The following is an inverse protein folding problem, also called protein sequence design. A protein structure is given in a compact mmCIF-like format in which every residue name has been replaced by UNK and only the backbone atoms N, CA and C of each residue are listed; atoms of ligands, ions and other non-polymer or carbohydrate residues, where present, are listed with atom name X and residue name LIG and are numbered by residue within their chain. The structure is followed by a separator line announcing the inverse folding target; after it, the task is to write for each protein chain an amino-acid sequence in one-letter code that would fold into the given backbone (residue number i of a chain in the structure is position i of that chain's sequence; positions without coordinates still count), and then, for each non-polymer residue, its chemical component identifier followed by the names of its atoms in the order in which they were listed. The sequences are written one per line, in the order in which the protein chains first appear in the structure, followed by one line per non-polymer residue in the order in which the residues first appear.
data_IF_922193199993
#
_entry.id   IF_922193199993
#
_cell.length_a   1.000
_cell.length_b   1.000
_cell.length_c   1.000
_cell.angle_alpha   90.00
_cell.angle_beta   90.00
_cell.angle_gamma   90.00
#
_symmetry.space_group_name_H-M   'P 1'
#
loop_
_entity.id
_entity.type
_entity.pdbx_description
1 polymer ?
#
# COMPACT_ATOMS: atom_id res chain seq x y z
N UNK A 1 7.24 -2.23 9.46
CA UNK A 1 5.89 -2.31 8.53
C UNK A 1 6.83 -3.28 7.17
N UNK A 2 5.34 -3.84 6.91
CA UNK A 2 6.03 -4.79 5.74
C UNK A 2 5.30 -4.33 4.05
N UNK A 3 5.94 -4.45 3.15
CA UNK A 3 5.69 -3.89 1.95
C UNK A 3 4.58 -5.42 1.78
N UNK A 4 3.79 -4.57 0.77
CA UNK A 4 2.45 -5.53 0.02
C UNK A 4 2.99 -5.54 -1.32
N UNK A 5 2.73 -6.29 -1.92
CA UNK A 5 3.05 -6.31 -3.48
C UNK A 5 1.83 -5.86 -4.11
N UNK A 6 2.26 -4.64 -5.28
CA UNK A 6 1.59 -4.55 -5.95
C UNK A 6 1.25 -4.22 -7.14
N UNK A 7 0.41 -4.23 -8.49
CA UNK A 7 0.63 -4.32 -9.88
C UNK A 7 1.39 -3.06 -10.23
N UNK A 8 2.49 -3.10 -11.11
CA UNK A 8 3.51 -2.42 -11.86
C UNK A 8 2.67 -1.69 -13.13
N UNK A 9 1.89 -1.78 -13.14
CA UNK A 9 1.11 -1.08 -14.21
C UNK A 9 1.37 0.24 -14.51
N UNK A 10 1.81 1.31 -14.25
CA UNK A 10 1.80 2.61 -13.99
C UNK A 10 0.64 3.30 -13.02
N UNK A 11 -0.20 2.55 -12.84
CA UNK A 11 -1.21 3.42 -11.40
C UNK A 11 -0.73 2.96 -10.39
N UNK A 12 0.55 2.17 -10.37
CA UNK A 12 1.21 1.65 -8.83
C UNK A 12 0.37 2.35 -7.49
N UNK A 13 0.88 3.78 -7.46
CA UNK A 13 0.63 5.13 -6.59
C UNK A 13 -0.79 5.01 -5.83
N UNK A 14 -1.72 4.49 -7.13
CA UNK A 14 -3.30 4.88 -6.96
C UNK A 14 -3.96 3.40 -6.45
N UNK A 15 -3.01 2.33 -7.07
CA UNK A 15 -3.97 1.15 -6.51
C UNK A 15 -3.52 0.95 -5.10
N UNK A 16 -2.07 1.70 -4.64
CA UNK A 16 -1.99 1.56 -3.13
C UNK A 16 -2.65 2.17 -2.30
N UNK A 17 -2.60 3.39 -3.21
CA UNK A 17 -4.02 4.30 -2.34
C UNK A 17 -5.33 3.12 -2.06
N UNK A 18 -5.87 2.74 -2.79
CA UNK A 18 -7.30 2.01 -3.23
C UNK A 18 -6.50 0.88 -1.87
N UNK A 19 -5.44 -0.39 -1.80
CA UNK A 19 -5.43 -1.10 -1.10
C UNK A 19 -5.63 -0.44 0.33
N UNK A 20 -4.57 0.71 0.96
CA UNK A 20 -4.53 1.31 2.00
C UNK A 20 -6.12 1.83 2.32
N UNK A 21 -7.19 2.19 1.67
CA UNK A 21 -8.65 2.79 2.22
C UNK A 21 -9.64 2.20 1.19
N UNK A 22 -9.75 1.10 2.32
CA UNK A 22 -10.37 -0.41 1.26
C UNK A 22 -12.02 0.47 1.44
N UNK A 23 -12.70 1.35 1.97
CA UNK A 23 -13.61 1.76 1.84
C UNK A 23 -13.75 3.24 0.70
N UNK A 24 -12.73 3.55 0.11
CA UNK A 24 -12.66 4.60 -1.30
C UNK A 24 -13.33 3.63 -2.44
N UNK A 25 -14.38 3.99 -2.83
CA UNK A 25 -14.92 3.76 -4.15
C UNK A 25 -14.24 3.60 -5.16
N UNK A 26 -13.59 4.90 -5.60
CA UNK A 26 -13.18 5.09 -6.76
C UNK A 26 -12.11 4.08 -7.82
N UNK A 27 -12.43 4.57 -8.75
CA UNK A 27 -11.12 3.18 -9.70
C UNK A 27 -9.77 3.82 -9.24
N UNK A 28 -8.65 3.32 -9.43
CA UNK A 28 -7.34 3.88 -9.53
C UNK A 28 -7.29 5.62 -10.49
N UNK A 29 -7.45 4.73 -11.44
CA UNK A 29 -7.58 5.99 -12.64
C UNK A 29 -8.50 7.28 -12.36
N UNK A 30 -9.84 7.09 -11.83
CA UNK A 30 -10.52 8.05 -11.49
C UNK A 30 -9.91 9.05 -10.34
N UNK A 31 -9.24 8.26 -8.93
CA UNK A 31 -8.50 8.95 -8.35
C UNK A 31 -7.07 9.58 -8.88
N UNK A 32 -6.22 9.38 -10.20
CA UNK A 32 -5.69 10.05 -11.16
C UNK A 32 -6.28 10.80 -11.68
N UNK A 33 -7.67 11.11 -12.24
CA UNK A 33 -8.13 12.22 -12.90
C UNK A 33 -8.36 12.94 -11.14
N UNK A 34 -8.73 13.16 -10.26
CA UNK A 34 -9.05 13.86 -9.53
C UNK A 34 -7.72 14.24 -8.72
N UNK A 35 -6.57 13.70 -8.62
CA UNK A 35 -5.35 14.14 -8.19
C UNK A 35 -4.67 15.50 -9.59
N UNK A 36 -5.43 15.00 -10.70
CA UNK A 36 -4.49 15.92 -11.62
C UNK A 36 -5.59 17.04 -11.38
N UNK A 37 -7.00 17.06 -11.48
CA UNK A 37 -7.69 18.28 -10.91
C UNK A 37 -7.79 19.12 -9.82
N UNK A 38 -7.20 18.48 -8.91
CA UNK A 38 -6.98 19.47 -7.58
C UNK A 38 -5.77 19.60 -7.49
N UNK A 39 -4.74 19.70 -8.59
CA UNK A 39 -3.48 19.95 -8.20
C UNK A 39 -3.42 21.31 -9.48
N UNK A 40 -4.08 20.97 -10.54
CA UNK A 40 -4.62 22.23 -11.18
C UNK A 40 -5.23 23.40 -10.57
N UNK A 41 -6.63 23.23 -9.34
CA UNK A 41 -6.83 24.01 -9.03
C UNK A 41 -6.76 24.88 -8.44
N UNK A 42 -5.51 24.18 -7.27
CA UNK A 42 -4.74 24.74 -6.23
C UNK A 42 -3.73 25.19 -6.46
N UNK A 43 -2.90 24.31 -7.59
CA UNK A 43 -1.41 25.16 -7.97
C UNK A 43 -0.16 25.86 -6.78
N UNK A 44 -1.36 27.39 -6.77
CA UNK A 44 -0.71 28.18 -6.49
C UNK A 44 -0.57 27.90 -4.49
N UNK A 45 -1.36 27.24 -4.06
CA UNK A 45 -1.87 26.93 -2.34
C UNK A 45 -0.55 26.21 -2.33
N UNK A 46 -0.53 24.85 -3.14
CA UNK A 46 0.81 24.14 -3.05
C UNK A 46 1.88 24.78 -2.94
N UNK A 47 2.37 25.85 -3.64
CA UNK A 47 3.55 26.11 -4.05
C UNK A 47 3.85 27.13 -2.08
N UNK A 48 2.49 27.79 -1.45
CA UNK A 48 2.85 28.30 -0.59
C UNK A 48 2.89 27.76 0.78
N UNK A 49 2.32 26.20 0.49
CA UNK A 49 2.04 25.43 1.57
C UNK A 49 3.33 24.63 1.62
N UNK A 50 3.77 24.28 0.21
CA UNK A 50 5.33 23.42 0.43
C UNK A 50 6.11 24.19 -0.33
N UNK A 51 6.88 25.33 0.07
CA UNK A 51 7.97 25.83 -0.58
C UNK A 51 9.44 25.04 -0.74
N UNK A 52 9.20 23.97 -0.19
CA UNK A 52 10.50 23.35 -0.58
C UNK A 52 10.03 22.46 -1.80
N UNK A 53 8.65 22.23 -2.18
CA UNK A 53 8.51 21.22 -3.34
C UNK A 53 8.12 22.26 -4.63
N UNK A 54 8.57 23.64 -4.63
CA UNK A 54 8.18 24.78 -5.58
C UNK A 54 8.59 24.50 -7.11
N UNK A 55 9.73 23.99 -7.24
CA UNK A 55 10.30 23.25 -8.17
C UNK A 55 9.62 22.42 -9.18
N UNK A 56 9.66 21.31 -7.90
CA UNK A 56 8.79 20.43 -8.75
C UNK A 56 7.00 20.57 -9.19
N UNK A 57 6.31 21.45 -8.51
CA UNK A 57 5.42 22.10 -8.63
C UNK A 57 5.20 22.74 -10.02
N UNK A 58 6.13 23.40 -9.83
CA UNK A 58 6.74 24.28 -11.28
C UNK A 58 7.00 23.48 -12.39
N UNK A 59 7.14 22.51 -12.21
CA UNK A 59 7.32 21.14 -13.41
C UNK A 59 6.50 20.18 -13.88
N UNK A 60 5.60 20.60 -12.94
CA UNK A 60 4.16 19.90 -13.09
C UNK A 60 3.47 20.36 -14.11
N UNK A 61 3.26 21.76 -14.22
CA UNK A 61 2.51 22.03 -15.20
C UNK A 61 2.72 21.15 -16.89
N UNK A 62 4.48 21.46 -17.35
CA UNK A 62 5.22 20.66 -18.41
C UNK A 62 4.47 19.65 -18.03
N UNK A 63 4.70 18.72 -17.33
CA UNK A 63 4.05 17.51 -16.98
C UNK A 63 2.72 16.96 -17.44
N UNK A 64 2.20 18.01 -17.29
CA UNK A 64 0.93 18.13 -17.24
C UNK A 64 0.36 17.95 -18.75
N UNK A 65 1.24 18.77 -19.48
CA UNK A 65 0.83 18.94 -21.00
C UNK A 65 1.58 18.02 -21.40
N UNK A 66 2.65 17.19 -21.14
CA UNK A 66 3.46 16.09 -22.39
C UNK A 66 2.46 14.63 -21.70
N UNK A 67 2.35 14.36 -20.40
CA UNK A 67 2.54 13.11 -20.53
C UNK A 67 1.60 12.49 -18.92
N UNK A 68 0.43 13.35 -18.63
CA UNK A 68 0.14 13.32 -17.53
C UNK A 68 -1.05 12.44 -17.31
N UNK A 69 -1.87 13.00 -18.49
CA UNK A 69 -3.50 12.08 -19.05
C UNK A 69 -3.52 10.66 -19.20
N UNK A 70 -2.12 10.39 -19.76
CA UNK A 70 -2.17 8.99 -20.20
C UNK A 70 -2.05 7.93 -18.62
N UNK A 71 -3.19 6.90 -19.43
CA UNK A 71 -3.33 5.57 -18.19
C UNK A 71 -1.89 5.08 -17.80
N UNK A 72 -1.81 4.98 -17.01
CA UNK A 72 -0.22 4.03 -16.71
C UNK A 72 1.13 4.93 -16.81
N UNK A 73 1.16 6.10 -16.74
CA UNK A 73 2.00 7.52 -16.61
C UNK A 73 2.31 7.56 -15.01
N UNK A 74 3.96 7.70 -15.35
CA UNK A 74 4.69 7.38 -13.80
C UNK A 74 4.11 8.65 -12.93
N UNK A 75 3.93 8.23 -11.37
CA UNK A 75 3.38 9.13 -10.62
C UNK A 75 4.56 10.32 -10.14
N UNK A 76 4.88 11.05 -10.02
CA UNK A 76 5.15 12.64 -9.13
C UNK A 76 4.72 12.92 -7.54
N UNK A 77 6.18 13.14 -7.21
CA UNK A 77 5.28 13.53 -5.56
C UNK A 77 4.15 14.76 -5.25
N UNK A 78 3.96 15.54 -6.88
CA UNK A 78 3.25 16.44 -6.91
C UNK A 78 1.39 15.69 -6.63
N UNK A 79 1.75 14.67 -7.07
CA UNK A 79 -0.47 13.51 -6.99
C UNK A 79 -0.23 13.08 -5.23
N UNK A 80 1.58 12.92 -4.49
CA UNK A 80 0.63 12.43 -3.20
C UNK A 80 0.18 14.06 -2.30
N UNK A 81 0.52 14.99 -2.94
CA UNK A 81 0.21 16.27 -2.08
C UNK A 81 -1.63 16.31 -2.74
N UNK A 82 -1.68 16.07 -3.85
CA UNK A 82 -3.06 16.09 -3.99
C UNK A 82 -3.68 14.49 -3.29
N UNK A 83 -3.27 13.97 -3.05
CA UNK A 83 -3.93 12.44 -2.54
C UNK A 83 -4.27 12.80 -1.28
N UNK A 84 -3.24 13.85 -0.50
CA UNK A 84 -3.46 14.17 0.67
C UNK A 84 -4.34 14.87 1.25
N UNK A 85 -4.91 16.08 0.28
CA UNK A 85 -6.12 16.82 0.50
C UNK A 85 -7.31 15.49 0.15
N UNK A 86 -7.35 14.86 -1.05
CA UNK A 86 -8.35 14.70 -1.71
C UNK A 86 -9.26 13.59 -0.63
N UNK A 87 -8.52 12.88 -0.11
CA UNK A 87 -8.14 11.52 0.89
C UNK A 87 -8.67 11.89 1.98
N UNK A 88 -8.45 13.42 2.60
CA UNK A 88 -8.86 14.14 3.72
C UNK A 88 -7.68 13.33 4.47
N UNK A 89 -6.35 12.68 4.23
CA UNK A 89 -5.91 11.61 5.15
C UNK A 89 -4.15 12.40 4.83
N UNK A 90 -3.24 12.36 6.27
CA UNK A 90 -1.96 12.28 6.15
C UNK A 90 -0.88 10.82 4.99
N UNK A 91 -0.56 10.97 4.65
CA UNK A 91 0.68 10.19 3.43
C UNK A 91 1.70 10.41 3.95
N UNK A 92 2.70 9.32 4.41
CA UNK A 92 4.06 9.49 5.16
C UNK A 92 4.17 8.29 3.94
N UNK A 93 5.13 9.21 2.84
CA UNK A 93 5.79 8.57 1.88
C UNK A 93 7.56 7.90 2.68
N UNK A 94 7.97 6.76 1.68
CA UNK A 94 9.20 5.99 2.75
C UNK A 94 9.85 5.93 1.53
N UNK A 95 11.02 6.45 1.42
CA UNK A 95 12.08 6.45 0.00
C UNK A 95 13.41 5.47 0.94
N UNK A 96 13.46 4.10 0.51
CA UNK A 96 14.42 3.39 0.79
C UNK A 96 15.90 4.13 1.32
N UNK A 97 16.35 3.86 2.61
CA UNK A 97 18.07 4.33 2.42
C UNK A 97 19.01 3.37 1.18
N UNK A 98 19.40 3.92 0.44
CA UNK A 98 19.94 3.68 -0.94
C UNK A 98 21.72 4.11 0.19
N UNK A 99 22.50 3.14 0.23
CA UNK A 99 23.65 4.02 0.41
C UNK A 99 23.82 5.59 0.09
N UNK A 100 25.42 5.99 1.07
CA UNK A 100 24.95 7.30 0.95
C UNK A 100 25.57 8.13 0.13
N UNK A 101 26.22 7.74 -1.13
CA UNK A 101 27.02 8.07 -2.49
C UNK A 101 25.57 7.91 -3.69
N UNK A 102 23.86 7.75 -3.30
CA UNK A 102 23.49 7.18 -4.30
C UNK A 102 21.90 8.32 -3.67
N UNK A 103 21.82 8.96 -3.10
CA UNK A 103 20.93 9.85 -3.20
C UNK A 103 21.69 11.52 -3.09
N UNK A 104 22.43 11.43 -4.58
CA UNK A 104 22.72 12.33 -5.14
C UNK A 104 22.33 14.00 -5.23
N UNK A 105 20.32 13.62 -4.78
CA UNK A 105 19.45 14.71 -5.22
C UNK A 105 18.93 15.56 -4.29
N UNK A 106 18.96 14.51 -2.76
CA UNK A 106 18.52 14.63 -1.89
C UNK A 106 17.11 14.59 -1.52
N UNK A 107 16.85 13.63 -2.85
CA UNK A 107 15.56 12.67 -2.58
C UNK A 107 15.23 12.25 -1.47
N UNK A 108 15.96 11.40 -0.35
CA UNK A 108 15.52 10.99 0.25
C UNK A 108 15.01 11.73 1.80
N UNK A 109 15.77 13.11 1.39
CA UNK A 109 15.23 13.77 2.55
C UNK A 109 13.71 14.38 2.04
N UNK A 110 13.79 14.65 0.66
CA UNK A 110 12.52 15.09 0.24
C UNK A 110 11.37 14.37 0.37
N UNK A 111 11.53 13.59 0.19
CA UNK A 111 10.21 11.94 -0.19
C UNK A 111 10.32 11.32 1.61
N UNK A 112 11.00 11.05 2.58
CA UNK A 112 11.17 10.71 4.01
C UNK A 112 10.26 11.78 4.69
N UNK A 113 8.78 12.30 4.39
CA UNK A 113 8.23 13.21 5.10
C UNK A 113 6.70 12.48 4.91
N UNK A 114 6.29 13.30 6.27
CA UNK A 114 4.61 12.87 6.39
C UNK A 114 4.11 14.64 5.13
N UNK A 115 3.02 14.33 4.27
CA UNK A 115 2.36 14.99 4.10
C UNK A 115 1.13 14.78 4.72
N UNK A 116 0.27 16.67 4.57
CA UNK A 116 -1.11 16.87 5.80
C UNK A 116 -2.16 17.20 4.54
N UNK A 117 -3.06 17.09 4.51
CA UNK A 117 -4.38 17.80 4.10
C UNK A 117 -3.84 19.03 4.42
N UNK A 118 -4.33 20.25 3.53
CA UNK A 118 -4.49 21.42 3.60
C UNK A 118 -5.28 21.74 4.83
N UNK A 119 -4.70 22.26 6.34
CA UNK A 119 -5.70 22.63 7.47
C UNK A 119 -6.87 23.06 7.08
N UNK A 120 -8.19 22.66 7.08
CA UNK A 120 -9.21 22.87 7.89
C UNK A 120 -9.28 23.10 9.01
N UNK A 121 -9.44 24.57 8.91
CA UNK A 121 -9.52 25.64 9.87
C UNK A 121 -10.56 25.12 10.47
N UNK A 122 -10.76 24.57 12.10
CA UNK A 122 -11.57 23.86 12.67
C UNK A 122 -11.82 22.61 13.40
N UNK A 123 -10.65 21.61 12.13
CA UNK A 123 -11.13 20.35 12.70
C UNK A 123 -10.10 19.69 13.56
N UNK A 124 -10.68 19.64 14.42
CA UNK A 124 -9.89 18.60 15.83
C UNK A 124 -9.50 17.02 15.52
N UNK A 125 -10.26 16.69 14.55
CA UNK A 125 -9.99 15.04 14.08
C UNK A 125 -8.83 14.63 13.75
N UNK A 126 -8.24 13.57 14.24
CA UNK A 126 -7.17 12.87 14.34
C UNK A 126 -7.19 12.88 12.40
N UNK A 127 -6.12 13.12 11.56
CA UNK A 127 -6.20 12.96 10.02
C UNK A 127 -5.58 11.08 10.87
N UNK A 128 -6.30 9.98 9.62
CA UNK A 128 -5.75 9.06 9.27
C UNK A 128 -4.28 9.05 8.83
N UNK A 129 -3.44 8.40 8.73
CA UNK A 129 -1.96 8.15 8.29
C UNK A 129 -2.25 7.27 7.57
N UNK A 130 -1.70 6.95 6.10
CA UNK A 130 -1.36 5.69 5.47
C UNK A 130 -0.47 6.09 4.92
N UNK A 131 1.30 4.87 4.83
CA UNK A 131 2.45 4.56 4.82
C UNK A 131 2.41 4.02 3.05
N UNK A 132 3.24 4.87 2.26
CA UNK A 132 3.63 4.09 1.16
C UNK A 132 4.95 4.29 0.84
N UNK A 133 5.78 3.15 0.58
CA UNK A 133 7.14 3.23 -0.10
C UNK A 133 7.20 3.32 -1.22
N UNK A 134 8.02 3.75 -2.09
CA UNK A 134 8.48 4.33 -3.31
C UNK A 134 10.19 3.11 -3.12
N UNK A 135 9.91 2.30 -4.39
CA UNK A 135 10.67 1.15 -4.53
C UNK A 135 10.77 0.72 -6.00
N UNK A 136 11.17 -0.14 -6.15
CA UNK A 136 11.53 -0.92 -7.40
C UNK A 136 11.19 -2.24 -7.33
N UNK A 137 10.37 -2.72 -8.71
CA UNK A 137 9.60 -4.12 -8.56
C UNK A 137 10.57 -5.06 -8.99
N UNK A 138 12.08 -5.08 -9.45
CA UNK A 138 13.26 -5.99 -9.51
C UNK A 138 14.10 -5.31 -8.21
N UNK A 139 14.76 -6.71 -7.80
CA UNK A 139 15.75 -6.62 -6.97
C UNK A 139 17.29 -5.88 -7.02
N UNK A 140 17.33 -5.57 -6.09
CA UNK A 140 18.87 -4.42 -6.13
C UNK A 140 19.81 -4.27 -6.94
N UNK A 141 20.32 -5.38 -6.87
CA UNK A 141 21.13 -5.72 -7.79
C UNK A 141 21.49 -5.76 -9.31
N UNK A 142 19.77 -6.51 -9.39
CA UNK A 142 19.58 -6.27 -11.13
C UNK A 142 19.66 -4.56 -11.47
N UNK A 143 18.85 -3.64 -10.61
CA UNK A 143 18.62 -2.44 -10.99
C UNK A 143 19.80 -1.80 -11.21
N UNK A 144 20.89 -2.01 -10.22
CA UNK A 144 22.33 -1.14 -10.19
C UNK A 144 22.88 -1.89 -11.25
N UNK A 145 22.81 -3.06 -11.79
CA UNK A 145 23.41 -3.64 -13.17
C UNK A 145 23.05 -2.97 -14.41
N UNK A 146 21.76 -2.82 -14.60
CA UNK A 146 21.35 -2.09 -15.44
C UNK A 146 21.65 -0.41 -15.70
N UNK A 147 21.48 0.16 -14.26
CA UNK A 147 21.85 1.68 -14.14
C UNK A 147 22.95 2.21 -13.70
N UNK A 148 24.01 1.91 -14.58
CA UNK A 148 25.73 2.12 -14.08
C UNK A 148 25.81 2.20 -12.89
N UNK A 149 25.08 0.98 -11.63
CA UNK A 149 25.94 0.81 -10.38
C UNK A 149 24.51 2.09 -9.23
N UNK A 150 23.36 2.90 -10.58
CA UNK A 150 22.56 3.40 -9.39
C UNK A 150 21.36 2.97 -9.17
N UNK A 151 20.93 3.13 -7.91
CA UNK A 151 19.42 2.13 -7.93
C UNK A 151 18.29 3.89 -7.83
N UNK A 152 17.43 3.00 -9.08
CA UNK A 152 16.00 4.27 -9.05
C UNK A 152 15.10 3.47 -8.86
N UNK A 153 13.84 3.95 -8.05
CA UNK A 153 12.76 3.70 -8.27
C UNK A 153 11.56 3.75 -8.48
N UNK A 154 11.01 3.15 -9.41
CA UNK A 154 10.30 2.84 -10.18
C UNK A 154 8.28 2.28 -9.53
N UNK A 155 8.20 2.66 -8.31
CA UNK A 155 6.80 1.68 -8.36
C UNK A 155 6.78 2.01 -6.85
N UNK A 156 5.33 2.53 -6.62
CA UNK A 156 4.80 2.82 -4.99
C UNK A 156 4.10 1.45 -4.56
N UNK A 157 4.36 1.03 -3.44
CA UNK A 157 3.71 0.00 -2.60
C UNK A 157 3.29 0.31 -1.21
N UNK A 158 2.09 -0.26 -0.84
CA UNK A 158 1.63 0.09 0.59
C UNK A 158 2.73 -0.36 1.65
N UNK A 159 2.40 0.48 2.91
CA UNK A 159 3.36 -0.22 4.04
C UNK A 159 2.52 -0.54 5.21
N UNK A 160 2.56 -1.96 5.21
CA UNK A 160 1.22 -2.46 6.46
C UNK A 160 1.69 -2.50 7.62
N UNK A 161 1.78 -1.98 8.87
CA UNK A 161 1.97 -2.86 10.41
C UNK A 161 1.45 -4.31 10.34
N UNK A 162 2.99 -4.85 10.20
CA UNK A 162 2.40 -6.44 10.82
C UNK A 162 2.59 -6.66 12.42
N UNK A 163 0.88 -7.01 12.35
CA UNK A 163 0.61 -7.27 13.33
C UNK A 163 0.81 -8.72 13.51
N UNK A 164 2.14 -8.71 14.90
CA UNK A 164 2.15 -10.62 15.00
C UNK A 164 0.82 -10.80 15.70
N UNK A 165 -0.28 -10.79 15.02
CA UNK A 165 -1.25 -11.80 15.61
C UNK A 165 -0.07 -12.94 16.21
N UNK A 166 0.14 -13.22 16.89
CA UNK A 166 0.60 -14.48 18.35
C UNK A 166 -0.92 -14.78 17.89
N UNK A 167 -1.43 -15.84 17.50
CA UNK A 167 -2.49 -16.29 17.40
C UNK A 167 -2.84 -16.75 18.83
N UNK A 168 -3.61 -15.65 19.75
CA UNK A 168 -4.34 -16.33 21.09
C UNK A 168 -5.29 -17.69 20.89
N UNK A 169 -4.76 -18.82 20.29
CA UNK A 169 -4.64 -19.85 20.73
C UNK A 169 -4.74 -20.65 22.18
N UNK A 170 -5.74 -19.85 22.93
CA UNK A 170 -6.58 -20.04 24.31
C UNK A 170 -6.78 -21.87 23.80
N UNK A 171 -5.51 -23.31 23.49
CA UNK A 171 -5.46 -24.67 23.61
C UNK A 171 -6.68 -24.69 25.22
N UNK A 172 -8.27 -24.48 24.61
CA UNK A 172 -9.17 -25.29 25.62
C UNK A 172 -8.73 -26.89 25.39
N UNK A 173 -7.58 -26.95 26.82
CA UNK A 173 -7.72 -28.04 26.47
C UNK A 173 -8.89 -29.03 26.86
N UNK A 174 -9.00 -29.67 25.76
CA UNK A 174 -10.42 -30.22 25.99
C UNK A 174 -9.65 -31.59 27.24
N UNK A 175 -10.70 -32.41 28.35
CA UNK A 175 -10.67 -33.03 29.18
C UNK A 175 -10.46 -34.29 28.59
N UNK A 176 -9.15 -35.23 29.11
CA UNK A 176 -8.60 -36.42 28.22
C UNK A 176 -9.97 -37.26 28.55
N UNK A 177 -10.59 -37.43 27.28
CA UNK A 177 -11.13 -38.60 26.74
C UNK A 177 -10.92 -39.86 27.78
N UNK A 178 -11.13 -40.11 28.96
CA UNK A 178 -11.50 -41.43 29.64
C UNK A 178 -12.96 -41.41 29.92
N UNK A 179 -13.35 -42.42 29.26
CA UNK A 179 -14.48 -43.81 28.63
C UNK A 179 -15.66 -43.16 28.03
N UNK A 180 -15.34 -43.07 26.79
CA UNK A 180 -16.14 -43.86 25.62
C UNK A 180 -16.18 -44.70 24.72
N UNK A 181 -16.20 -46.20 25.47
CA UNK A 181 -15.60 -47.28 24.94
C UNK A 181 -16.62 -47.87 26.00
N UNK A 182 -18.20 -48.13 25.90
CA UNK A 182 -18.56 -49.02 26.48
C UNK A 182 -20.02 -49.07 26.17
N UNK A 183 -20.48 -48.51 24.63
CA UNK A 183 -21.51 -48.50 23.71
C UNK A 183 -21.45 -49.37 22.27
N UNK A 184 -20.20 -50.01 22.00
CA UNK A 184 -20.01 -50.75 20.29
C UNK A 184 -19.41 -52.16 20.88
N UNK A 185 -19.86 -52.85 21.49
CA UNK A 185 -19.88 -54.34 22.02
C UNK A 185 -21.52 -54.74 21.74
N UNK A 186 -22.62 -53.99 21.39
CA UNK A 186 -23.92 -54.66 21.43
C UNK A 186 -24.29 -54.55 20.06
N UNK A 187 -23.71 -54.36 18.87
CA UNK A 187 -24.48 -54.41 17.62
C UNK A 187 -23.67 -55.56 16.94
N UNK A 188 -22.40 -56.15 17.26
CA UNK A 188 -22.57 -57.62 16.52
C UNK A 188 -22.69 -58.75 17.00
N UNK A 189 -23.58 -59.15 17.05
CA UNK A 189 -24.52 -59.99 17.19
C UNK A 189 -25.70 -60.74 16.68
N UNK A 190 -25.39 -60.05 15.34
CA UNK A 190 -27.12 -60.93 14.69
C UNK A 190 -26.84 -60.65 13.23
N UNK A 191 -25.86 -61.78 12.86
CA UNK A 191 -25.94 -61.83 11.62
C UNK A 191 -24.91 -62.83 10.97
N UNK A 192 -25.64 -64.35 11.25
CA UNK A 192 -25.16 -65.10 10.47
C UNK A 192 -26.16 -66.59 10.39
N UNK A 193 -26.94 -66.72 9.35
CA UNK A 193 -27.52 -67.67 8.59
C UNK A 193 -28.41 -67.02 7.64
N UNK A 194 -27.56 -67.62 6.30
CA UNK A 194 -27.76 -68.28 4.94
C UNK A 194 -27.20 -69.37 4.57
N UNK A 195 -28.06 -70.65 4.74
CA UNK A 195 -28.08 -71.39 4.04
C UNK A 195 -28.35 -71.62 2.75
N UNK A 196 -27.47 -72.11 1.99
CA UNK A 196 -27.91 -72.64 0.38
C UNK A 196 -27.56 -74.16 0.64
N UNK A 197 -28.88 -74.62 -0.21
CA UNK A 197 -28.68 -76.38 -0.84
C UNK A 197 -28.59 -76.28 -1.74
N UNK A 198 -27.70 -77.16 -2.23
CA UNK A 198 -27.28 -77.67 -3.95
C UNK A 198 -28.38 -77.82 -4.58
#
# INVERSE_FOLDING_TARGET
MVPLITNPNGNCLYNTVKVLISNFEASPIELRVRANAELAMKLKHYQQTYPHCTDLINSYRQYQRTEMIYDKSDCTLCEILALCNILQCSIRYVYPKIKEDADEAGMSDLLNKTFHPFSTTNSTKSTSTITLMWTHTAEEYTVRAVNYGMWVPNHSVPLVYHYDTKPSFTIERHPPLTKRNKLLTHLQASESKVKVCE
#
